data_IF_391714527749
#
_entry.id   IF_391714527749
#
_cell.length_a   1.000
_cell.length_b   1.000
_cell.length_c   1.000
_cell.angle_alpha   90.00
_cell.angle_beta   90.00
_cell.angle_gamma   90.00
#
_symmetry.space_group_name_H-M   'P 1'
#
loop_
_entity.id
_entity.type
_entity.pdbx_description
1 polymer ?
#
# COMPACT_ATOMS: atom_id res chain seq x y z
N UNK A 1 -11.15 -26.55 -14.21
CA UNK A 1 -9.59 -27.21 -13.87
C UNK A 1 -8.84 -25.76 -14.03
N UNK A 2 -8.74 -25.06 -12.89
CA UNK A 2 -7.40 -23.07 -12.66
C UNK A 2 -6.99 -23.14 -11.42
N UNK A 3 -6.82 -23.72 -10.82
CA UNK A 3 -5.85 -24.01 -9.22
C UNK A 3 -4.40 -24.18 -9.08
N UNK A 4 -4.29 -22.89 -9.52
CA UNK A 4 -2.55 -22.77 -9.32
C UNK A 4 -2.31 -22.65 -8.05
N UNK A 5 -1.43 -23.53 -7.82
CA UNK A 5 -0.98 -23.26 -6.08
C UNK A 5 0.22 -22.77 -6.17
N UNK A 6 0.24 -21.33 -5.55
CA UNK A 6 1.78 -21.38 -5.32
C UNK A 6 2.52 -21.20 -3.62
N UNK A 7 3.42 -21.31 -3.27
CA UNK A 7 3.55 -21.16 -1.75
C UNK A 7 5.09 -20.81 -1.73
N UNK A 8 5.30 -20.36 -0.05
CA UNK A 8 6.37 -20.05 -0.02
C UNK A 8 7.27 -18.26 -0.19
N UNK A 9 8.54 -18.18 0.16
CA UNK A 9 9.18 -17.47 0.01
C UNK A 9 9.03 -15.87 -1.71
N UNK A 10 8.92 -16.73 -2.55
CA UNK A 10 8.33 -16.25 -3.38
C UNK A 10 7.38 -15.55 -3.62
N UNK A 11 6.16 -16.32 -3.43
CA UNK A 11 4.90 -15.45 -2.99
C UNK A 11 4.87 -14.50 -2.07
N UNK A 12 5.81 -14.14 -1.45
CA UNK A 12 5.87 -13.13 0.08
C UNK A 12 6.47 -12.10 -1.03
N UNK A 13 7.46 -12.44 -1.15
CA UNK A 13 8.53 -11.39 -2.13
C UNK A 13 7.71 -10.83 -3.21
N UNK A 14 6.19 -11.35 -4.26
CA UNK A 14 5.33 -11.08 -4.83
C UNK A 14 4.85 -10.36 -4.51
N UNK A 15 3.89 -10.44 -3.23
CA UNK A 15 3.30 -9.49 -2.07
C UNK A 15 3.71 -8.35 -2.33
N UNK A 16 5.02 -8.13 -1.56
CA UNK A 16 5.75 -7.17 -0.78
C UNK A 16 6.00 -5.74 -2.60
N UNK A 17 6.65 -6.52 -3.53
CA UNK A 17 6.95 -5.94 -4.80
C UNK A 17 5.46 -5.58 -5.43
N UNK A 18 4.50 -5.89 -5.31
CA UNK A 18 2.90 -5.21 -5.83
C UNK A 18 2.60 -4.07 -5.05
N UNK A 19 2.83 -4.34 -3.87
CA UNK A 19 2.17 -3.12 -2.59
C UNK A 19 3.36 -1.91 -2.65
N UNK A 20 4.62 -2.20 -2.71
CA UNK A 20 5.63 -0.82 -3.25
C UNK A 20 5.36 -0.53 -4.51
N UNK A 21 4.82 -1.33 -5.47
CA UNK A 21 4.76 -0.46 -6.87
C UNK A 21 3.21 0.03 -6.49
N UNK A 22 2.66 -0.34 -5.92
CA UNK A 22 1.25 0.60 -5.85
C UNK A 22 1.50 1.78 -5.25
N UNK A 23 2.43 2.14 -4.32
CA UNK A 23 2.90 2.81 -3.32
C UNK A 23 3.28 3.77 -4.06
N UNK A 24 4.26 3.54 -4.79
CA UNK A 24 5.17 4.24 -5.43
C UNK A 24 4.63 5.20 -6.82
N UNK A 25 3.04 4.32 -6.98
CA UNK A 25 2.33 5.58 -8.75
C UNK A 25 2.26 6.47 -7.59
N UNK A 26 1.49 6.50 -6.66
CA UNK A 26 0.88 7.55 -5.96
C UNK A 26 1.64 8.29 -4.68
N UNK A 27 2.79 7.81 -4.71
CA UNK A 27 4.15 8.45 -3.91
C UNK A 27 3.82 10.20 -4.21
N UNK A 28 4.03 10.45 -5.38
CA UNK A 28 4.27 11.66 -6.08
C UNK A 28 2.96 12.70 -6.08
N UNK A 29 1.84 12.11 -5.39
CA UNK A 29 0.55 12.74 -5.79
C UNK A 29 0.27 13.52 -4.20
N UNK A 30 1.34 12.94 -3.18
CA UNK A 30 1.38 13.44 -1.65
C UNK A 30 1.67 14.95 -1.60
N UNK A 31 0.53 15.85 -0.42
CA UNK A 31 1.27 16.97 -0.02
C UNK A 31 0.97 17.88 -0.95
N UNK A 32 1.13 19.31 -0.71
CA UNK A 32 1.01 20.60 -1.46
C UNK A 32 1.15 20.98 -2.68
N UNK A 33 2.57 19.82 -2.70
CA UNK A 33 3.56 19.92 -3.96
C UNK A 33 2.96 18.74 -4.71
N UNK A 34 1.55 18.17 -4.86
CA UNK A 34 1.31 17.19 -5.45
C UNK A 34 1.59 17.04 -7.01
N UNK A 35 2.00 15.91 -7.72
CA UNK A 35 2.08 15.95 -9.43
C UNK A 35 0.56 15.56 -9.41
N UNK A 36 0.01 16.05 -10.52
CA UNK A 36 -1.21 15.27 -11.28
C UNK A 36 -0.91 13.77 -12.00
N UNK A 37 -1.72 12.90 -11.96
CA UNK A 37 -1.35 11.46 -12.80
C UNK A 37 -2.33 11.40 -14.10
N UNK A 38 -1.75 11.49 -15.03
CA UNK A 38 -2.86 11.09 -16.05
C UNK A 38 -3.35 9.81 -16.49
N UNK A 39 -4.49 9.72 -16.25
CA UNK A 39 -5.10 8.27 -16.69
C UNK A 39 -5.73 8.11 -17.59
N UNK A 40 -5.56 7.43 -18.51
CA UNK A 40 -6.06 6.62 -19.58
C UNK A 40 -6.77 5.52 -19.65
N UNK A 41 -8.20 6.16 -19.64
CA UNK A 41 -9.19 5.03 -20.12
C UNK A 41 -8.95 3.72 -21.07
N UNK A 42 -9.63 2.87 -21.04
CA UNK A 42 -9.39 2.09 -22.54
C UNK A 42 -10.57 2.19 -23.76
N UNK A 43 -11.19 3.60 -23.94
CA UNK A 43 -11.73 4.05 -24.59
C UNK A 43 -10.90 5.61 -25.13
N UNK A 44 -9.83 5.84 -24.39
CA UNK A 44 -9.16 6.78 -25.02
C UNK A 44 -9.91 8.30 -24.14
N UNK A 45 -10.48 8.03 -23.24
CA UNK A 45 -10.86 9.40 -22.13
C UNK A 45 -9.79 9.69 -21.40
N UNK A 46 -9.17 10.62 -21.28
CA UNK A 46 -7.79 10.83 -20.28
C UNK A 46 -9.06 12.02 -19.24
N UNK A 47 -8.01 11.35 -17.62
CA UNK A 47 -8.23 12.11 -16.41
C UNK A 47 -7.21 12.69 -15.84
N UNK A 48 -7.14 13.81 -15.55
CA UNK A 48 -6.10 14.51 -14.99
C UNK A 48 -6.37 14.14 -13.12
N UNK A 49 -5.66 13.47 -12.51
CA UNK A 49 -6.16 14.20 -10.58
C UNK A 49 -4.97 13.79 -10.01
N UNK A 50 -4.88 14.01 -8.91
CA UNK A 50 -3.81 14.08 -8.27
C UNK A 50 -4.30 13.33 -6.60
N UNK A 51 -5.73 12.84 -6.82
CA UNK A 51 -6.41 12.06 -5.64
C UNK A 51 -5.99 10.46 -6.09
N UNK A 52 -5.25 9.94 -4.91
CA UNK A 52 -4.80 8.69 -4.87
C UNK A 52 -5.87 7.65 -4.86
N UNK A 53 -6.55 7.98 -3.79
CA UNK A 53 -7.78 7.02 -3.94
C UNK A 53 -8.76 7.02 -5.56
N UNK A 54 -9.01 8.31 -6.11
CA UNK A 54 -9.55 8.15 -8.11
C UNK A 54 -8.25 7.43 -8.08
N UNK A 55 -7.12 7.89 -8.44
CA UNK A 55 -5.84 6.59 -9.07
C UNK A 55 -6.38 5.13 -9.18
N UNK A 56 -6.23 4.42 -7.62
CA UNK A 56 -5.95 3.65 -7.34
C UNK A 56 -7.73 2.84 -8.01
N UNK A 57 -9.06 3.43 -8.35
CA UNK A 57 -9.84 2.79 -8.54
C UNK A 57 -9.94 2.83 -10.21
N UNK A 58 -9.20 3.66 -10.50
CA UNK A 58 -8.99 3.30 -12.35
C UNK A 58 -7.96 2.07 -12.76
N UNK A 59 -7.18 2.22 -11.94
CA UNK A 59 -6.11 0.95 -12.37
C UNK A 59 -6.70 -0.46 -12.00
N UNK A 60 -6.74 -1.03 -13.03
CA UNK A 60 -6.83 -2.40 -13.34
C UNK A 60 -5.55 -3.24 -12.53
N UNK A 61 -6.17 -3.81 -11.40
CA UNK A 61 -4.95 -4.72 -10.91
C UNK A 61 -5.14 -6.15 -10.34
N UNK A 62 -4.20 -6.91 -11.12
CA UNK A 62 -4.31 -8.19 -10.95
C UNK A 62 -3.96 -9.26 -9.59
N UNK A 63 -3.14 -8.78 -9.36
CA UNK A 63 -2.50 -9.53 -7.95
C UNK A 63 -2.81 -9.07 -6.80
N UNK A 64 -3.38 -10.15 -5.78
CA UNK A 64 -4.12 -9.90 -4.48
C UNK A 64 -3.67 -9.08 -3.42
N UNK A 65 -2.67 -8.69 -3.42
CA UNK A 65 -1.78 -8.25 -1.87
C UNK A 65 -2.08 -6.61 -2.70
N UNK A 66 -2.15 -6.30 -4.38
CA UNK A 66 -2.45 -4.74 -4.59
C UNK A 66 -3.97 -4.35 -4.79
N UNK A 67 -4.38 -5.76 -4.85
CA UNK A 67 -6.43 -5.08 -4.30
C UNK A 67 -6.51 -4.86 -3.17
N UNK A 68 -5.81 -5.35 -1.90
CA UNK A 68 -5.61 -5.56 -0.75
C UNK A 68 -5.20 -3.82 -0.45
N UNK A 69 -4.55 -3.59 -0.74
CA UNK A 69 -3.89 -1.79 -0.81
C UNK A 69 -4.60 -1.09 -1.25
N UNK A 70 -5.47 -1.32 -2.24
CA UNK A 70 -6.58 -0.45 -2.87
C UNK A 70 -7.75 -0.12 -2.21
N UNK A 71 -8.18 -1.52 -1.28
CA UNK A 71 -9.31 -1.72 -0.26
C UNK A 71 -8.74 -1.09 0.97
N UNK A 72 -7.58 -1.01 1.50
CA UNK A 72 -7.07 -0.03 2.54
C UNK A 72 -7.64 1.42 2.35
N UNK A 73 -7.05 2.11 1.34
CA UNK A 73 -7.25 3.19 0.65
C UNK A 73 -8.72 3.86 0.63
N UNK A 74 -9.82 2.71 0.45
CA UNK A 74 -10.83 3.00 0.13
C UNK A 74 -11.48 2.94 1.63
N UNK A 75 -11.25 2.32 2.59
CA UNK A 75 -11.61 2.51 3.91
C UNK A 75 -11.37 3.26 4.71
N UNK A 76 -10.31 3.99 4.34
CA UNK A 76 -9.51 5.32 5.10
C UNK A 76 -10.18 6.45 4.48
N UNK A 77 -10.73 6.70 3.37
CA UNK A 77 -11.95 7.35 2.41
C UNK A 77 -13.28 7.53 3.11
N UNK A 78 -13.49 6.04 3.65
CA UNK A 78 -14.98 6.04 4.05
C UNK A 78 -14.91 6.38 4.98
N UNK A 79 -14.06 5.92 6.15
CA UNK A 79 -14.02 6.84 7.46
C UNK A 79 -14.14 8.44 7.66
N UNK A 80 -12.97 8.78 7.28
CA UNK A 80 -11.72 10.59 7.81
C UNK A 80 -12.26 10.77 6.34
N UNK A 81 -12.19 10.27 5.03
CA UNK A 81 -12.12 11.40 3.87
C UNK A 81 -10.76 11.84 3.09
N UNK A 82 -9.94 11.65 4.17
CA UNK A 82 -8.11 12.24 3.84
C UNK A 82 -7.39 11.07 4.49
N UNK A 83 -6.48 11.20 3.77
CA UNK A 83 -5.27 10.36 4.58
C UNK A 83 -5.29 9.26 3.61
N UNK A 84 -5.63 8.77 2.66
CA UNK A 84 -5.82 7.58 1.65
C UNK A 84 -4.28 7.36 1.35
N UNK A 85 -3.66 8.53 0.37
CA UNK A 85 -2.25 8.43 -0.12
C UNK A 85 -0.82 8.03 0.89
N UNK A 86 -1.87 8.64 2.28
CA UNK A 86 -0.52 8.53 3.44
C UNK A 86 -0.36 7.13 3.73
N UNK A 87 -1.80 6.64 3.88
CA UNK A 87 -1.61 5.50 4.65
C UNK A 87 -1.05 3.96 3.53
N UNK A 88 -1.45 3.84 2.50
CA UNK A 88 -0.70 3.19 0.98
C UNK A 88 0.96 3.90 1.12
N UNK A 89 1.41 4.83 1.42
CA UNK A 89 2.78 5.02 1.14
C UNK A 89 3.14 4.48 2.12
N UNK A 90 2.84 4.77 3.45
CA UNK A 90 3.37 3.91 4.37
C UNK A 90 2.90 2.62 4.37
N UNK A 91 2.23 1.94 4.14
CA UNK A 91 2.18 0.26 4.31
C UNK A 91 3.05 0.00 3.01
N UNK A 92 3.15 0.54 2.16
CA UNK A 92 4.32 -0.01 0.60
C UNK A 92 5.75 0.00 1.94
N UNK A 93 6.25 1.25 2.06
CA UNK A 93 7.33 1.21 2.45
C UNK A 93 7.66 0.32 3.80
N UNK A 94 6.24 -0.20 4.87
CA UNK A 94 6.96 -1.20 5.83
C UNK A 94 6.97 -2.05 4.67
N UNK A 95 6.19 -2.74 3.88
CA UNK A 95 6.46 -3.85 3.13
C UNK A 95 7.93 -4.06 2.85
N UNK A 96 8.36 -2.90 2.43
CA UNK A 96 9.44 -2.71 1.18
C UNK A 96 10.78 -3.20 3.03
N UNK A 97 10.64 -2.43 4.24
CA UNK A 97 11.44 -2.59 4.99
C UNK A 97 11.33 -3.93 5.75
N UNK A 98 9.84 -5.09 5.14
CA UNK A 98 9.90 -6.34 5.88
C UNK A 98 10.58 -7.04 4.85
N UNK A 99 10.87 -6.96 3.82
CA UNK A 99 11.60 -7.61 2.54
C UNK A 99 13.38 -8.17 2.91
N UNK A 100 13.76 -6.95 3.62
CA UNK A 100 14.92 -7.53 4.04
C UNK A 100 15.30 -8.65 4.95
N UNK A 101 14.15 -8.51 5.99
CA UNK A 101 13.94 -9.26 7.08
C UNK A 101 13.54 -10.96 6.96
N UNK A 102 12.71 -10.76 6.01
CA UNK A 102 11.88 -12.16 5.20
C UNK A 102 13.61 -12.65 4.49
N UNK A 103 14.32 -12.15 4.12
CA UNK A 103 15.48 -11.81 3.22
C UNK A 103 16.43 -13.15 4.29
N UNK A 104 16.70 -12.67 5.31
CA UNK A 104 17.21 -13.23 6.43
C UNK A 104 16.41 -14.42 6.87
N UNK A 105 15.73 -14.99 6.55
CA UNK A 105 14.71 -15.73 7.29
C UNK A 105 14.64 -15.65 8.36
N UNK A 106 13.91 -14.18 8.88
CA UNK A 106 13.16 -14.26 9.74
C UNK A 106 11.67 -14.80 9.58
N UNK A 107 11.33 -15.05 10.66
CA UNK A 107 9.35 -15.78 10.58
C UNK A 107 8.88 -14.50 10.44
N UNK A 108 7.70 -14.37 9.20
CA UNK A 108 6.85 -13.27 9.49
C UNK A 108 5.83 -13.33 10.15
N UNK A 109 5.98 -14.19 11.03
CA UNK A 109 4.73 -13.48 12.72
C UNK A 109 6.01 -13.00 13.97
N UNK A 110 7.24 -12.91 13.57
CA UNK A 110 8.17 -11.91 14.46
C UNK A 110 8.09 -10.76 13.70
N UNK A 111 8.13 -10.70 12.72
CA UNK A 111 8.14 -9.50 12.35
C UNK A 111 6.89 -8.35 11.69
N UNK A 112 6.03 -8.98 12.46
CA UNK A 112 3.98 -9.26 12.57
C UNK A 112 4.36 -8.50 13.83
N UNK A 113 4.75 -9.52 15.16
CA UNK A 113 4.60 -9.05 16.61
C UNK A 113 5.42 -7.44 16.37
N UNK A 114 6.76 -7.49 15.59
CA UNK A 114 7.37 -6.32 15.92
C UNK A 114 6.93 -4.98 15.64
N UNK A 115 5.92 -4.89 14.83
CA UNK A 115 5.40 -3.67 13.84
C UNK A 115 4.13 -3.85 14.48
N UNK A 116 3.02 -4.73 15.58
CA UNK A 116 2.09 -4.44 16.76
C UNK A 116 2.58 -3.57 17.53
N UNK A 117 4.00 -3.83 18.25
CA UNK A 117 4.59 -3.49 19.30
C UNK A 117 5.47 -2.03 19.05
N UNK A 118 5.48 -2.01 18.00
CA UNK A 118 6.11 -0.57 17.68
C UNK A 118 5.00 0.48 17.16
N UNK A 119 3.82 -0.43 16.63
CA UNK A 119 2.28 0.76 16.56
C UNK A 119 1.80 1.04 17.85
N UNK A 120 2.06 0.19 19.10
CA UNK A 120 1.52 0.54 20.63
C UNK A 120 2.39 1.45 20.95
N UNK A 121 3.24 1.59 21.51
CA UNK A 121 4.39 2.66 21.20
C UNK A 121 3.95 3.89 20.63
N UNK A 122 3.84 3.98 19.17
CA UNK A 122 3.60 5.24 18.65
C UNK A 122 2.20 6.01 19.04
N UNK A 123 1.22 4.90 19.24
CA UNK A 123 0.02 5.47 19.53
C UNK A 123 0.43 5.90 21.29
N UNK A 124 1.16 5.56 21.66
CA UNK A 124 1.09 5.74 23.39
C UNK A 124 1.52 7.21 23.39
N UNK A 125 2.81 7.54 22.61
CA UNK A 125 4.04 8.55 22.46
C UNK A 125 2.68 9.87 21.68
N UNK A 126 2.20 9.77 20.98
CA UNK A 126 1.65 10.61 19.69
C UNK A 126 0.44 11.14 20.90
N UNK A 127 -0.40 10.25 21.78
CA UNK A 127 -0.88 10.78 22.55
C UNK A 127 -0.24 11.99 24.27
N UNK A 128 0.60 11.70 24.15
CA UNK A 128 1.57 12.35 25.48
C UNK A 128 1.86 13.91 24.61
N UNK A 129 2.26 13.60 23.35
CA UNK A 129 2.58 15.12 22.35
C UNK A 129 1.09 15.87 21.64
N UNK A 130 0.28 15.46 21.86
CA UNK A 130 -0.97 16.00 21.24
C UNK A 130 -1.88 15.89 22.51
#
# INVERSE_FOLDING_TARGET
QNTKREHGRKVQLGNVTAAKTIADIIRTCLGPRSMLKMLMDPMGGIVMTNDGNAILREIMVEHPAAKSMIEIARTQDEEVGDGTTSVIILAGEMMSVAEQFLEQQMHPTVIIGAYREALEDLITLLKDKV
#
